data_IF_572961609531
#
_entry.id   IF_572961609531
#
_cell.length_a   1.000
_cell.length_b   1.000
_cell.length_c   1.000
_cell.angle_alpha   90.00
_cell.angle_beta   90.00
_cell.angle_gamma   90.00
#
_symmetry.space_group_name_H-M   'P 1'
#
loop_
_entity.id
_entity.type
_entity.pdbx_description
1 polymer ?
#
# COMPACT_ATOMS: atom_id res chain seq x y z
N UNK A 1 -22.38 1.23 32.56
CA UNK A 1 -21.76 2.87 32.61
C UNK A 1 -22.10 3.44 34.06
N UNK A 2 -21.29 4.32 34.59
CA UNK A 2 -21.43 5.62 35.13
C UNK A 2 -22.29 6.85 34.45
N UNK A 3 -23.05 7.60 35.07
CA UNK A 3 -24.05 8.58 34.32
C UNK A 3 -22.71 10.11 34.08
N UNK A 4 -21.38 9.97 34.89
CA UNK A 4 -20.42 11.31 34.65
C UNK A 4 -19.94 10.42 33.44
N UNK A 5 -19.54 9.45 33.56
CA UNK A 5 -18.97 8.94 31.81
C UNK A 5 -19.10 8.81 30.98
N UNK A 6 -20.68 9.00 30.48
CA UNK A 6 -21.65 8.97 29.55
C UNK A 6 -21.81 9.79 28.66
N UNK A 7 -21.12 9.90 27.32
CA UNK A 7 -21.09 10.49 26.64
C UNK A 7 -22.04 9.72 25.29
N UNK A 8 -23.17 10.65 24.74
CA UNK A 8 -23.70 10.07 23.80
C UNK A 8 -22.68 10.86 22.43
N UNK A 9 -22.68 10.34 21.31
CA UNK A 9 -22.55 11.32 19.92
C UNK A 9 -23.33 12.42 19.73
N UNK A 10 -23.06 13.59 18.99
CA UNK A 10 -23.30 14.59 18.55
C UNK A 10 -24.90 14.25 18.07
N UNK A 11 -26.06 14.94 18.44
CA UNK A 11 -27.21 14.80 17.42
C UNK A 11 -27.43 15.71 16.42
N UNK A 12 -27.11 14.59 15.58
CA UNK A 12 -26.73 15.56 14.01
C UNK A 12 -27.42 14.88 13.16
N UNK A 13 -28.36 14.20 13.63
CA UNK A 13 -29.26 12.65 12.54
C UNK A 13 -28.05 11.76 12.21
N UNK A 14 -27.55 11.03 12.50
CA UNK A 14 -27.07 10.22 11.97
C UNK A 14 -27.43 8.86 12.04
N UNK A 15 -27.85 9.18 13.03
CA UNK A 15 -28.85 7.85 13.85
C UNK A 15 -28.21 7.25 14.44
N UNK A 16 -27.03 7.50 15.21
CA UNK A 16 -26.74 6.91 16.82
C UNK A 16 -27.36 6.70 17.90
N UNK A 17 -28.26 7.94 18.03
CA UNK A 17 -29.32 7.90 19.10
C UNK A 17 -28.89 7.92 20.35
N UNK A 18 -29.16 7.37 21.43
CA UNK A 18 -28.76 7.25 22.70
C UNK A 18 -27.64 6.42 22.94
N UNK A 19 -26.59 5.91 21.89
CA UNK A 19 -25.54 5.17 22.13
C UNK A 19 -23.84 5.91 22.59
N UNK A 20 -23.78 4.82 23.55
CA UNK A 20 -22.80 5.79 24.22
C UNK A 20 -21.34 5.90 23.31
N UNK A 21 -21.02 7.11 23.12
CA UNK A 21 -19.39 7.34 22.73
C UNK A 21 -18.09 6.64 23.37
N UNK A 22 -17.76 5.33 22.92
CA UNK A 22 -17.11 5.04 24.05
C UNK A 22 -15.68 5.45 23.28
N UNK A 23 -14.48 5.36 23.55
CA UNK A 23 -13.22 5.85 23.31
C UNK A 23 -12.48 5.10 22.16
N UNK A 24 -12.44 5.87 20.88
CA UNK A 24 -11.65 4.82 19.80
C UNK A 24 -10.59 4.26 19.88
N UNK A 25 -10.34 3.36 20.72
CA UNK A 25 -9.32 2.40 20.88
C UNK A 25 -9.64 0.56 20.57
N UNK A 26 -8.84 -0.15 20.02
CA UNK A 26 -8.57 -1.10 19.32
C UNK A 26 -9.29 -2.28 20.33
N UNK A 27 -9.42 -3.27 20.32
CA UNK A 27 -9.48 -4.30 21.54
C UNK A 27 -7.80 -4.84 21.49
N UNK A 28 -7.03 -4.54 20.81
CA UNK A 28 -6.03 -5.36 20.54
C UNK A 28 -4.74 -4.45 21.86
N UNK A 29 -5.05 -2.99 22.37
CA UNK A 29 -4.53 -2.27 23.62
C UNK A 29 -5.16 -3.01 24.97
N UNK A 30 -6.07 -3.47 25.21
CA UNK A 30 -6.48 -4.22 26.35
C UNK A 30 -5.39 -5.31 26.68
N UNK A 31 -5.73 -4.73 28.07
CA UNK A 31 -4.53 -6.02 28.64
C UNK A 31 -4.83 -7.68 28.61
N UNK A 32 -3.72 -8.13 27.77
CA UNK A 32 -3.37 -9.57 27.23
C UNK A 32 -3.80 -10.88 28.21
N UNK A 33 -3.60 -9.91 29.86
CA UNK A 33 -3.20 -11.03 30.80
C UNK A 33 -4.33 -11.10 31.86
N UNK A 34 -5.27 -10.18 31.53
CA UNK A 34 -7.01 -9.98 32.15
C UNK A 34 -7.39 -11.45 31.38
N UNK A 35 -8.04 -11.85 32.55
CA UNK A 35 -9.38 -13.23 32.36
C UNK A 35 -10.22 -12.75 31.79
N UNK A 36 -10.73 -11.91 30.81
CA UNK A 36 -11.69 -11.61 30.06
C UNK A 36 -13.06 -12.97 30.21
N UNK A 37 -14.18 -12.41 29.51
CA UNK A 37 -15.23 -13.64 29.39
C UNK A 37 -15.27 -14.11 28.30
N UNK A 38 -14.71 -12.76 27.08
CA UNK A 38 -14.45 -13.31 25.62
C UNK A 38 -13.30 -12.89 25.58
N UNK A 39 -12.11 -13.83 25.65
CA UNK A 39 -10.53 -14.13 25.13
C UNK A 39 -10.28 -13.64 24.20
N UNK A 40 -10.59 -13.48 23.10
CA UNK A 40 -10.66 -13.89 21.80
C UNK A 40 -10.97 -12.32 21.18
N UNK A 41 -11.77 -11.75 21.82
CA UNK A 41 -12.61 -10.05 21.97
C UNK A 41 -11.53 -9.34 22.95
N UNK A 42 -11.09 -9.67 23.63
CA UNK A 42 -11.16 -9.21 25.50
C UNK A 42 -12.09 -8.21 25.80
N UNK A 43 -13.44 -8.36 26.17
CA UNK A 43 -14.77 -8.05 26.14
C UNK A 43 -14.87 -8.47 27.50
N UNK A 44 -15.61 -8.25 28.41
CA UNK A 44 -16.38 -8.72 30.08
C UNK A 44 -17.85 -8.76 29.38
N UNK A 45 -18.72 -9.66 29.56
CA UNK A 45 -20.02 -9.57 29.74
C UNK A 45 -20.70 -8.06 30.62
N UNK A 46 -21.72 -8.10 29.76
CA UNK A 46 -22.26 -6.60 30.53
C UNK A 46 -21.39 -5.46 30.28
N UNK A 47 -20.28 -5.44 29.63
CA UNK A 47 -19.90 -4.34 28.78
C UNK A 47 -20.37 -3.58 28.26
N UNK A 48 -20.05 -2.39 27.91
CA UNK A 48 -20.90 -2.03 26.63
C UNK A 48 -19.73 -2.01 25.83
N UNK A 49 -20.24 -2.44 24.39
CA UNK A 49 -19.70 -2.45 23.28
C UNK A 49 -19.29 -0.97 22.59
N UNK A 50 -18.25 -0.61 21.73
CA UNK A 50 -17.87 -0.03 20.84
C UNK A 50 -18.86 0.09 19.47
N UNK A 51 -19.28 1.14 19.15
CA UNK A 51 -20.04 1.42 18.30
C UNK A 51 -19.45 0.42 16.61
N UNK A 52 -18.30 1.13 16.69
CA UNK A 52 -17.28 -0.20 15.84
C UNK A 52 -16.33 -0.80 16.00
N UNK A 53 -17.48 -2.20 16.78
CA UNK A 53 -16.43 -2.99 17.48
C UNK A 53 -16.00 -3.48 16.73
N UNK A 54 -17.02 -3.82 15.00
CA UNK A 54 -16.57 -4.68 14.24
C UNK A 54 -15.11 -4.38 13.48
N UNK A 55 -14.60 -2.76 13.25
CA UNK A 55 -13.89 -2.56 12.93
C UNK A 55 -12.20 -2.60 14.17
N UNK A 56 -12.97 -2.96 15.16
CA UNK A 56 -11.93 -2.70 16.58
C UNK A 56 -11.55 -4.03 17.17
N UNK A 57 -11.99 -5.32 15.99
CA UNK A 57 -11.45 -6.34 16.69
C UNK A 57 -10.23 -6.54 16.01
N UNK A 58 -9.57 -7.52 17.13
CA UNK A 58 -7.85 -7.91 16.93
C UNK A 58 -7.14 -8.22 15.38
N UNK A 59 -7.99 -8.64 14.70
CA UNK A 59 -7.74 -9.02 13.46
C UNK A 59 -8.04 -7.99 12.29
N UNK A 60 -8.53 -6.68 12.67
CA UNK A 60 -8.23 -5.65 11.91
C UNK A 60 -7.87 -4.75 12.26
N UNK A 61 -8.52 -3.35 12.42
CA UNK A 61 -7.29 -1.95 12.63
C UNK A 61 -7.39 -2.10 14.02
N UNK A 62 -5.90 -1.56 13.98
CA UNK A 62 -5.14 -1.12 15.35
C UNK A 62 -4.54 0.17 15.92
N UNK A 63 -4.93 0.63 16.79
CA UNK A 63 -4.65 2.06 17.35
C UNK A 63 -3.63 1.56 18.29
N UNK A 64 -3.01 0.31 18.68
CA UNK A 64 -1.96 0.21 19.32
C UNK A 64 -0.64 1.53 19.14
N UNK A 65 -0.20 1.92 20.12
CA UNK A 65 0.84 3.05 19.94
C UNK A 65 2.09 2.17 19.33
N UNK A 66 2.71 3.39 18.11
CA UNK A 66 3.89 2.78 17.69
C UNK A 66 5.39 3.51 18.30
N UNK A 67 6.25 2.65 18.30
CA UNK A 67 7.86 3.84 18.77
C UNK A 67 7.89 4.86 18.26
N UNK A 68 7.32 5.00 16.63
CA UNK A 68 7.62 5.95 15.55
C UNK A 68 6.53 6.81 15.52
N UNK A 69 6.41 8.12 15.56
CA UNK A 69 4.89 8.77 15.47
C UNK A 69 4.82 8.28 13.76
N UNK A 70 3.69 8.60 13.32
CA UNK A 70 2.91 8.37 12.09
C UNK A 70 3.50 9.21 11.53
N UNK A 71 3.20 10.34 11.54
CA UNK A 71 3.68 11.84 10.62
C UNK A 71 5.34 11.32 9.83
N UNK A 72 6.09 10.80 11.09
CA UNK A 72 7.54 10.62 10.73
C UNK A 72 7.70 8.93 9.86
N UNK A 73 6.70 8.46 9.84
CA UNK A 73 6.75 6.69 9.30
C UNK A 73 6.23 7.31 7.96
N UNK A 74 5.19 8.75 7.53
CA UNK A 74 4.62 8.59 6.41
C UNK A 74 5.94 9.58 5.56
N UNK A 75 6.38 10.36 5.70
CA UNK A 75 7.86 11.12 5.30
C UNK A 75 9.15 10.13 5.04
N UNK A 76 9.42 9.00 5.54
CA UNK A 76 10.01 8.40 5.54
C UNK A 76 9.78 7.63 4.16
N UNK A 77 8.62 6.94 4.26
CA UNK A 77 8.12 6.17 3.32
C UNK A 77 8.14 6.79 2.05
N UNK A 78 7.57 8.01 2.26
CA UNK A 78 7.04 8.76 0.79
C UNK A 78 8.39 9.50 0.25
N UNK A 79 9.28 9.82 0.37
CA UNK A 79 10.22 10.29 0.75
C UNK A 79 11.19 9.51 0.08
N UNK A 80 11.61 8.37 0.43
CA UNK A 80 11.87 7.61 -0.58
C UNK A 80 11.47 6.74 -1.37
N UNK A 81 10.26 6.53 -1.63
CA UNK A 81 9.48 6.07 -2.91
C UNK A 81 9.92 6.99 -3.35
N UNK A 82 9.64 8.65 -3.39
CA UNK A 82 9.76 9.54 -4.75
C UNK A 82 10.94 9.53 -4.84
N UNK A 83 11.74 9.86 -3.89
CA UNK A 83 13.62 9.75 -4.30
C UNK A 83 13.86 8.13 -4.97
N UNK A 84 13.68 7.18 -5.49
CA UNK A 84 13.56 6.00 -6.17
C UNK A 84 13.02 6.35 -7.55
N UNK A 85 11.68 6.45 -7.18
CA UNK A 85 11.11 7.20 -8.27
C UNK A 85 11.83 7.63 -9.43
N UNK A 86 12.66 9.16 -8.98
CA UNK A 86 13.35 9.82 -9.11
C UNK A 86 14.28 9.42 -9.80
N UNK A 87 15.30 8.52 -9.39
CA UNK A 87 16.39 8.28 -9.92
C UNK A 87 16.23 6.81 -10.63
N UNK A 88 15.09 5.91 -10.73
CA UNK A 88 14.73 5.23 -12.36
C UNK A 88 14.58 6.40 -13.56
N UNK A 89 13.90 7.46 -13.38
CA UNK A 89 13.72 8.93 -13.97
C UNK A 89 14.69 8.84 -14.58
N UNK A 90 15.55 9.49 -13.39
CA UNK A 90 17.65 9.97 -14.00
C UNK A 90 18.10 8.90 -14.82
N UNK A 91 18.39 7.33 -14.16
CA UNK A 91 18.32 6.05 -14.71
C UNK A 91 18.18 6.08 -16.40
N UNK A 92 16.51 6.05 -16.63
CA UNK A 92 16.44 6.13 -18.32
C UNK A 92 16.38 7.20 -18.98
N UNK A 93 17.13 8.82 -18.39
CA UNK A 93 17.60 9.89 -18.92
C UNK A 93 19.07 9.89 -19.38
N UNK A 94 19.59 8.87 -18.45
CA UNK A 94 21.18 8.75 -18.89
C UNK A 94 21.32 6.99 -19.06
N UNK A 95 21.00 6.41 -20.02
CA UNK A 95 21.02 4.87 -19.96
C UNK A 95 22.42 4.86 -20.18
N UNK A 96 23.13 3.84 -19.57
CA UNK A 96 24.06 3.32 -19.38
C UNK A 96 24.27 1.91 -21.04
N UNK A 97 25.13 2.02 -21.75
CA UNK A 97 25.42 1.28 -22.64
C UNK A 97 26.77 1.00 -22.90
N UNK A 98 27.44 -0.15 -23.26
CA UNK A 98 28.37 -1.08 -23.88
C UNK A 98 28.71 -0.10 -24.71
N UNK A 99 30.02 0.27 -25.31
CA UNK A 99 30.79 1.16 -26.27
C UNK A 99 30.76 0.23 -27.40
N UNK A 100 30.02 -0.07 -28.15
CA UNK A 100 29.83 -1.32 -28.58
C UNK A 100 28.67 -0.69 -30.36
N UNK A 101 28.89 -0.68 -31.44
CA UNK A 101 27.82 -0.95 -32.63
C UNK A 101 26.63 -1.76 -32.19
N UNK A 102 25.33 -1.27 -32.87
CA UNK A 102 24.58 -1.94 -32.91
C UNK A 102 24.89 -3.67 -33.79
N UNK A 103 24.11 -4.14 -32.97
CA UNK A 103 24.12 -5.24 -33.83
C UNK A 103 23.63 -6.06 -34.75
N UNK A 104 24.64 -6.36 -36.31
CA UNK A 104 24.20 -6.43 -37.48
C UNK A 104 23.33 -7.63 -37.42
N UNK A 105 22.85 -7.47 -38.47
CA UNK A 105 22.10 -9.35 -38.86
C UNK A 105 22.34 -9.31 -40.51
N UNK A 106 22.16 -10.60 -41.03
CA UNK A 106 22.03 -10.87 -42.55
C UNK A 106 20.68 -10.73 -42.98
N UNK A 107 20.48 -10.59 -44.50
CA UNK A 107 19.51 -11.05 -45.50
C UNK A 107 18.80 -9.57 -44.89
N UNK A 108 18.72 -8.59 -45.18
CA UNK A 108 18.33 -7.03 -44.70
C UNK A 108 17.59 -6.99 -43.19
N UNK A 109 18.26 -7.23 -42.00
CA UNK A 109 17.91 -7.49 -40.86
C UNK A 109 17.14 -8.47 -40.61
N UNK A 110 17.17 -9.76 -41.20
CA UNK A 110 16.09 -11.28 -41.27
C UNK A 110 14.72 -10.92 -41.60
N UNK A 111 14.52 -9.85 -42.69
CA UNK A 111 13.54 -9.52 -42.53
C UNK A 111 12.06 -10.58 -42.94
N UNK A 112 12.50 -11.63 -43.74
CA UNK A 112 11.66 -12.88 -44.46
C UNK A 112 11.36 -13.20 -42.77
N UNK A 113 12.27 -13.57 -42.01
CA UNK A 113 12.13 -14.51 -40.66
C UNK A 113 11.88 -13.44 -39.58
N UNK A 114 11.36 -12.26 -39.70
CA UNK A 114 10.97 -11.54 -39.08
C UNK A 114 9.56 -11.08 -39.17
N UNK A 115 8.89 -11.70 -40.17
CA UNK A 115 7.40 -11.76 -40.74
C UNK A 115 7.49 -10.50 -42.04
N UNK A 116 8.18 -10.66 -42.59
CA UNK A 116 8.47 -9.40 -43.80
C UNK A 116 7.52 -10.05 -44.85
N UNK A 117 6.73 -9.46 -45.81
CA UNK A 117 6.01 -9.98 -46.76
C UNK A 117 7.15 -10.33 -47.78
N UNK A 118 6.97 -11.99 -48.22
CA UNK A 118 7.78 -12.09 -49.58
C UNK A 118 7.69 -11.27 -50.74
N UNK A 119 6.22 -10.60 -50.84
CA UNK A 119 6.26 -10.20 -52.45
C UNK A 119 6.64 -8.78 -52.74
N UNK A 120 7.24 -8.49 -51.48
CA UNK A 120 7.87 -6.86 -51.37
C UNK A 120 9.19 -6.99 -51.54
N UNK A 121 9.89 -6.33 -51.53
CA UNK A 121 11.45 -5.81 -51.59
C UNK A 121 11.72 -4.84 -50.47
N UNK A 122 12.37 -5.41 -49.34
CA UNK A 122 12.50 -4.31 -48.29
C UNK A 122 13.54 -3.41 -49.17
N UNK A 123 14.19 -2.09 -48.20
CA UNK A 123 15.00 -1.16 -48.20
C UNK A 123 16.58 -2.16 -48.54
N UNK A 124 17.60 -2.58 -49.12
CA UNK A 124 18.54 -3.15 -49.43
C UNK A 124 19.53 -2.75 -47.81
N UNK A 125 19.91 -3.41 -46.89
CA UNK A 125 20.64 -3.20 -45.98
C UNK A 125 22.19 -4.63 -46.09
N UNK A 126 23.24 -3.13 -46.15
CA UNK A 126 24.19 -4.03 -46.26
C UNK A 126 25.23 -3.56 -45.47
N UNK A 127 25.98 -4.85 -44.86
CA UNK A 127 26.87 -4.72 -43.88
C UNK A 127 28.19 -4.89 -44.64
N UNK A 128 29.41 -4.32 -44.01
CA UNK A 128 30.80 -3.97 -44.98
C UNK A 128 31.98 -4.73 -43.64
N UNK A 129 32.60 -5.66 -44.18
CA UNK A 129 34.05 -5.73 -43.14
C UNK A 129 34.62 -4.69 -42.86
N UNK A 130 34.89 -4.39 -41.40
CA UNK A 130 35.75 -3.20 -40.65
C UNK A 130 37.21 -3.44 -41.05
#
# INVERSE_FOLDING_TARGET
MRVEDYQPYPDDGMGYGDYPKLPDRSQQERDPWYNWDHPDLRLNWGEPMHWDLDMYIRNRVDTSPTPVSWNLMCKHLFGFVAFMLFMFWVGETYPTYQPVGPKQYPYNNLYLERGGDPTKEPEPVVHYEI
#
